data_IF_431949331040
#
_entry.id   IF_431949331040
#
_cell.length_a   1.000
_cell.length_b   1.000
_cell.length_c   1.000
_cell.angle_alpha   90.00
_cell.angle_beta   90.00
_cell.angle_gamma   90.00
#
_symmetry.space_group_name_H-M   'P 1'
#
loop_
_entity.id
_entity.type
_entity.pdbx_description
1 polymer ?
#
# COMPACT_ATOMS: atom_id res chain seq x y z
N UNK A 1 4.68 3.49 10.43
CA UNK A 1 5.35 2.86 10.61
C UNK A 1 5.22 1.58 10.22
N UNK A 2 6.60 1.06 9.54
CA UNK A 2 6.36 -0.45 8.99
C UNK A 2 6.84 -1.46 10.03
N UNK A 3 6.19 -2.91 9.94
CA UNK A 3 6.13 -3.72 11.09
C UNK A 3 5.59 -3.32 12.32
N UNK A 4 4.49 -3.72 13.00
CA UNK A 4 3.75 -3.33 14.11
C UNK A 4 4.52 -4.15 15.39
N UNK A 5 5.62 -5.19 15.13
CA UNK A 5 5.88 -5.73 16.16
C UNK A 5 6.21 -4.68 17.63
N UNK A 6 6.49 -3.17 17.29
CA UNK A 6 6.04 -2.08 18.79
C UNK A 6 5.41 -2.35 19.51
N UNK A 7 3.77 -2.88 18.85
CA UNK A 7 2.92 -2.79 19.68
C UNK A 7 2.75 -4.18 20.35
N UNK A 8 2.80 -3.92 21.27
CA UNK A 8 3.23 -4.89 22.58
C UNK A 8 1.46 -5.33 23.45
N UNK A 9 1.00 -4.20 23.69
CA UNK A 9 -0.50 -4.41 24.28
C UNK A 9 -1.50 -3.42 23.42
N UNK A 10 -2.57 -3.18 23.56
CA UNK A 10 -3.70 -2.44 22.50
C UNK A 10 -3.59 -0.91 22.85
N UNK A 11 -3.02 -0.33 23.91
CA UNK A 11 -2.64 1.05 24.60
C UNK A 11 -1.62 1.24 23.50
N UNK A 12 -0.54 0.33 23.38
CA UNK A 12 0.39 1.05 22.53
C UNK A 12 0.11 1.51 21.42
N UNK A 13 -1.09 1.38 20.86
CA UNK A 13 -1.68 2.57 19.35
C UNK A 13 -1.97 3.76 20.27
N UNK A 14 -2.44 4.19 21.11
CA UNK A 14 -2.47 5.55 21.91
C UNK A 14 -1.21 6.30 22.11
N UNK A 15 -0.16 5.41 22.88
CA UNK A 15 1.06 5.77 23.21
C UNK A 15 1.95 6.81 21.87
N UNK A 16 2.05 5.63 20.74
CA UNK A 16 2.49 6.09 19.30
C UNK A 16 1.47 6.90 19.16
N UNK A 17 0.16 6.91 18.67
CA UNK A 17 -0.32 7.83 18.38
C UNK A 17 -0.25 9.64 19.28
N UNK A 18 0.01 9.06 20.40
CA UNK A 18 0.18 10.71 21.47
C UNK A 18 1.54 11.11 20.86
N UNK A 19 2.43 10.16 20.43
CA UNK A 19 4.00 10.75 19.73
C UNK A 19 4.11 11.13 18.23
N UNK A 20 2.95 11.06 17.27
CA UNK A 20 2.26 11.56 16.44
C UNK A 20 2.68 10.48 14.97
N UNK A 21 2.78 9.00 15.67
CA UNK A 21 2.19 8.01 14.64
C UNK A 21 0.92 7.98 14.11
N UNK A 22 0.72 8.17 12.43
CA UNK A 22 -0.65 8.16 11.81
C UNK A 22 -0.97 7.38 11.49
N UNK A 23 -0.06 6.33 10.71
CA UNK A 23 -0.17 5.20 10.43
C UNK A 23 0.86 4.11 10.27
N UNK A 24 -0.03 2.54 10.69
CA UNK A 24 0.80 1.37 10.54
C UNK A 24 0.54 0.70 9.41
N UNK A 25 1.58 -0.06 9.09
CA UNK A 25 1.43 -1.43 8.57
C UNK A 25 1.64 -2.59 9.33
N UNK A 26 0.71 -3.52 9.53
CA UNK A 26 0.10 -4.53 10.21
C UNK A 26 1.73 -5.31 10.46
N UNK A 27 2.04 -5.94 9.42
CA UNK A 27 3.10 -7.05 9.14
C UNK A 27 4.12 -6.62 8.88
N UNK A 28 5.25 -6.81 8.16
CA UNK A 28 6.30 -7.56 7.31
C UNK A 28 6.13 -8.59 6.51
N UNK A 29 7.50 -8.74 5.63
CA UNK A 29 7.13 -10.42 5.07
C UNK A 29 7.32 -11.49 5.68
N UNK A 30 7.17 -11.55 7.30
CA UNK A 30 7.07 -12.51 7.88
C UNK A 30 5.82 -12.38 8.90
N UNK A 31 5.77 -13.62 10.03
CA UNK A 31 4.63 -13.50 11.25
C UNK A 31 4.81 -12.28 12.02
N UNK A 32 4.10 -12.19 12.71
CA UNK A 32 4.62 -11.39 13.90
C UNK A 32 2.94 -11.19 14.88
N UNK A 33 2.79 -10.51 15.87
CA UNK A 33 1.76 -10.86 16.94
C UNK A 33 0.38 -10.40 16.24
N UNK A 34 0.10 -9.69 15.41
CA UNK A 34 -0.65 -9.50 14.68
C UNK A 34 -1.20 -10.04 13.42
N UNK A 35 -0.60 -10.81 12.76
CA UNK A 35 -0.91 -11.21 11.59
C UNK A 35 -0.16 -12.00 11.16
N UNK A 36 -0.25 -12.44 9.42
CA UNK A 36 0.90 -13.04 9.03
C UNK A 36 1.57 -11.98 7.61
N UNK A 37 2.34 -11.85 7.48
CA UNK A 37 3.40 -11.36 6.59
C UNK A 37 2.91 -12.00 5.04
N UNK A 38 3.17 -11.49 3.90
CA UNK A 38 3.52 -11.99 2.29
C UNK A 38 4.27 -12.74 1.85
N UNK A 39 5.46 -13.34 2.54
CA UNK A 39 6.23 -13.91 2.44
C UNK A 39 6.35 -15.67 3.26
N UNK A 40 5.37 -15.45 4.00
CA UNK A 40 4.91 -16.97 5.15
C UNK A 40 4.42 -17.97 4.16
N UNK A 41 4.78 -19.12 3.97
CA UNK A 41 3.97 -20.17 3.83
C UNK A 41 2.36 -20.38 3.83
N UNK A 42 2.00 -20.09 4.83
CA UNK A 42 0.42 -20.04 5.46
C UNK A 42 0.30 -19.07 6.06
N UNK A 43 -0.87 -18.42 5.52
CA UNK A 43 -1.41 -17.23 5.80
C UNK A 43 -2.55 -17.78 6.62
N UNK A 44 -2.53 -16.90 8.17
CA UNK A 44 -3.51 -17.46 9.11
C UNK A 44 -4.59 -16.33 9.47
N UNK A 45 -4.48 -15.29 8.67
CA UNK A 45 -5.21 -13.89 8.76
C UNK A 45 -4.49 -12.79 9.69
N UNK A 46 -5.46 -12.08 10.13
CA UNK A 46 -5.17 -11.46 11.49
C UNK A 46 -5.47 -12.34 12.67
N UNK A 47 -4.71 -12.02 13.85
CA UNK A 47 -4.89 -13.00 15.32
C UNK A 47 -5.76 -12.14 15.89
N UNK A 48 -6.44 -12.88 16.95
CA UNK A 48 -6.91 -12.28 18.05
C UNK A 48 -6.75 -10.62 18.47
N UNK A 49 -5.56 -10.65 18.50
CA UNK A 49 -4.77 -9.29 18.69
C UNK A 49 -4.64 -8.47 17.99
N UNK A 50 -4.97 -8.89 16.47
CA UNK A 50 -4.65 -8.01 15.60
C UNK A 50 -5.82 -7.22 15.30
N UNK A 51 -6.87 -8.08 15.54
CA UNK A 51 -8.37 -7.53 15.49
C UNK A 51 -8.91 -6.44 16.49
N UNK A 52 -8.17 -6.55 17.76
CA UNK A 52 -8.47 -5.71 18.87
C UNK A 52 -7.56 -4.38 18.38
N UNK A 53 -6.42 -4.63 18.05
CA UNK A 53 -5.74 -3.50 17.69
C UNK A 53 -6.54 -2.72 16.17
N UNK A 54 -6.96 -3.47 15.20
CA UNK A 54 -7.59 -3.09 14.35
C UNK A 54 -8.75 -1.88 14.51
N UNK A 55 -9.62 -2.48 15.63
CA UNK A 55 -10.70 -1.78 16.08
C UNK A 55 -9.94 -0.77 16.69
N UNK A 56 -8.99 -0.53 17.35
CA UNK A 56 -8.23 0.18 18.10
C UNK A 56 -7.82 1.55 17.38
N UNK A 57 -6.98 1.18 16.25
CA UNK A 57 -6.65 1.90 15.13
C UNK A 57 -7.49 2.43 14.77
N UNK A 58 -9.29 1.99 14.19
CA UNK A 58 -10.21 2.94 14.02
C UNK A 58 -10.61 3.86 14.60
N UNK A 59 -10.58 3.18 16.32
CA UNK A 59 -11.48 4.17 17.33
C UNK A 59 -10.64 5.36 17.41
N UNK A 60 -9.21 5.93 17.65
CA UNK A 60 -8.52 6.65 17.29
C UNK A 60 -8.04 7.38 16.34
N UNK A 61 -8.31 6.81 14.75
CA UNK A 61 -8.09 7.56 14.10
C UNK A 61 -6.65 7.35 13.50
N UNK A 62 -6.26 6.07 13.46
CA UNK A 62 -4.56 5.62 13.20
C UNK A 62 -5.10 4.87 11.96
N UNK A 63 -4.14 5.11 10.36
CA UNK A 63 -4.15 4.74 9.32
C UNK A 63 -3.86 3.31 9.34
N UNK A 64 -4.22 2.18 8.60
CA UNK A 64 -4.29 0.81 8.57
C UNK A 64 -3.64 0.36 7.18
N UNK A 65 -2.06 0.45 7.26
CA UNK A 65 -1.77 -0.45 5.90
C UNK A 65 -1.42 -1.99 6.09
N UNK A 66 -1.95 -2.46 4.54
CA UNK A 66 -1.94 -4.06 4.37
C UNK A 66 -0.19 -4.49 3.53
N UNK A 67 -0.05 -3.22 2.99
CA UNK A 67 1.19 -3.37 1.71
C UNK A 67 2.26 -4.70 1.86
N UNK A 68 2.55 -5.39 3.09
CA UNK A 68 3.69 -6.35 3.36
C UNK A 68 2.68 -7.56 3.54
N UNK A 69 0.75 -7.33 4.10
CA UNK A 69 0.34 -8.47 4.85
C UNK A 69 0.13 -9.65 3.71
N UNK A 70 -0.42 -10.55 3.99
CA UNK A 70 -1.02 -11.81 3.43
C UNK A 70 -1.77 -11.85 2.65
N UNK A 71 -2.59 -12.38 1.60
CA UNK A 71 -4.28 -12.27 1.11
C UNK A 71 -4.85 -12.41 1.95
N UNK A 72 -4.88 -13.14 3.24
CA UNK A 72 -6.05 -13.27 4.59
C UNK A 72 -5.77 -12.39 5.04
N UNK A 73 -4.33 -12.23 5.74
CA UNK A 73 -4.35 -10.76 6.74
C UNK A 73 -5.04 -9.49 5.99
N UNK A 74 -5.12 -9.27 5.01
CA UNK A 74 -5.20 -7.96 4.06
C UNK A 74 -6.60 -8.25 4.21
N UNK A 75 -7.49 -9.14 3.48
CA UNK A 75 -8.60 -9.14 3.57
C UNK A 75 -9.63 -8.84 4.78
N UNK A 76 -9.20 -10.02 5.95
CA UNK A 76 -9.37 -9.52 7.49
C UNK A 76 -9.10 -7.82 7.70
N UNK A 77 -8.15 -7.56 7.43
CA UNK A 77 -8.11 -6.04 7.55
C UNK A 77 -8.97 -5.21 7.50
N UNK A 78 -9.17 -5.68 6.27
CA UNK A 78 -10.21 -4.78 5.26
C UNK A 78 -11.99 -5.04 5.54
N UNK A 79 -12.03 -6.07 6.21
CA UNK A 79 -13.43 -6.88 6.45
C UNK A 79 -13.75 -6.09 7.65
N UNK A 80 -12.84 -6.03 8.57
CA UNK A 80 -13.10 -5.82 10.24
C UNK A 80 -13.05 -4.49 10.61
N UNK A 81 -11.96 -3.87 9.32
CA UNK A 81 -11.63 -1.92 9.73
C UNK A 81 -12.91 -1.33 9.55
N UNK A 82 -13.53 0.15 9.92
CA UNK A 82 -14.64 0.86 9.99
C UNK A 82 -14.01 2.36 9.18
N UNK A 83 -13.19 1.69 8.62
CA UNK A 83 -12.68 3.22 7.72
C UNK A 83 -11.67 2.99 7.00
N UNK A 84 -11.16 3.45 5.82
CA UNK A 84 -10.58 2.94 4.90
C UNK A 84 -9.00 2.04 5.39
N UNK A 85 -8.65 1.05 4.74
CA UNK A 85 -7.48 0.31 4.55
C UNK A 85 -6.67 0.89 3.71
N UNK A 86 -5.14 1.08 3.65
CA UNK A 86 -4.44 1.19 2.38
C UNK A 86 -3.26 -0.03 2.11
N UNK A 87 -3.22 0.33 0.89
CA UNK A 87 -1.53 -0.55 0.81
C UNK A 87 -1.01 0.76 0.01
N UNK A 88 -0.12 1.54 0.87
CA UNK A 88 0.76 2.18 0.82
C UNK A 88 1.96 2.12 -0.48
N UNK A 89 2.33 0.55 -0.23
CA UNK A 89 3.30 0.64 -1.61
C UNK A 89 3.51 -1.00 -1.61
N UNK A 90 2.52 -1.11 -2.64
CA UNK A 90 2.85 -2.64 -3.92
C UNK A 90 2.80 -2.63 -5.37
N UNK A 91 2.25 -3.63 -6.28
CA UNK A 91 1.97 -3.55 -7.19
C UNK A 91 0.94 -4.87 -7.67
N UNK A 92 0.34 -4.64 -8.99
CA UNK A 92 -0.46 -5.58 -9.40
C UNK A 92 -0.04 -7.27 -10.00
N UNK A 93 -0.74 -8.06 -9.03
CA UNK A 93 0.20 -9.52 -9.06
C UNK A 93 -0.06 -10.23 -10.24
N UNK A 94 -1.00 -9.46 -11.03
CA UNK A 94 -1.85 -9.84 -12.56
C UNK A 94 -0.84 -9.69 -14.07
N UNK A 95 0.62 -8.61 -13.20
CA UNK A 95 1.56 -8.06 -14.28
C UNK A 95 2.81 -9.13 -13.68
N UNK A 96 2.80 -9.42 -12.29
CA UNK A 96 3.91 -9.46 -11.54
C UNK A 96 3.73 -10.86 -11.12
N UNK A 97 3.45 -12.07 -11.53
CA UNK A 97 3.02 -13.57 -11.23
C UNK A 97 3.96 -14.13 -10.47
N UNK A 98 3.89 -14.57 -9.03
CA UNK A 98 4.53 -15.74 -8.14
C UNK A 98 5.69 -14.21 -7.76
N UNK A 99 5.27 -13.05 -7.27
CA UNK A 99 5.83 -12.02 -6.79
C UNK A 99 5.26 -12.12 -5.24
N UNK A 100 5.61 -12.72 -4.08
CA UNK A 100 4.94 -12.47 -2.87
C UNK A 100 4.27 -11.31 -2.40
N UNK A 101 4.87 -10.05 -2.64
CA UNK A 101 4.77 -8.56 -2.08
C UNK A 101 3.73 -7.78 -3.43
N UNK A 102 3.73 -8.37 -4.66
CA UNK A 102 2.11 -7.81 -4.89
C UNK A 102 0.64 -8.17 -4.39
N UNK A 103 -0.14 -7.35 -4.84
CA UNK A 103 -1.93 -7.86 -4.29
C UNK A 103 -2.53 -8.84 -5.53
N UNK A 104 -3.12 -9.21 -5.29
CA UNK A 104 -4.41 -9.85 -6.05
C UNK A 104 -5.17 -8.95 -6.48
N UNK A 105 -6.08 -9.20 -7.37
CA UNK A 105 -7.36 -8.37 -7.69
C UNK A 105 -8.17 -8.05 -6.56
N UNK A 106 -8.02 -9.48 -5.75
CA UNK A 106 -9.42 -9.47 -5.31
C UNK A 106 -9.24 -8.15 -4.14
N UNK A 107 -7.81 -8.07 -3.68
CA UNK A 107 -7.65 -7.39 -2.56
C UNK A 107 -7.97 -5.97 -3.12
N UNK A 108 -7.24 -5.95 -3.73
CA UNK A 108 -7.11 -4.32 -4.93
C UNK A 108 -8.78 -3.81 -4.29
N UNK A 109 -9.45 -4.69 -4.97
CA UNK A 109 -10.78 -4.65 -5.12
C UNK A 109 -11.11 -4.36 -3.85
N UNK A 110 -11.46 -5.05 -2.71
CA UNK A 110 -11.87 -5.08 -1.56
C UNK A 110 -11.22 -3.46 -0.51
N UNK A 111 -10.20 -3.65 -0.77
CA UNK A 111 -9.09 -2.07 -0.64
C UNK A 111 -10.41 -0.75 -1.13
N UNK A 112 -10.38 -0.98 -2.47
CA UNK A 112 -11.01 0.46 -2.81
C UNK A 112 -11.94 0.41 -2.52
N UNK A 113 -13.25 -0.82 -2.89
CA UNK A 113 -14.77 -0.70 -2.46
C UNK A 113 -14.60 -0.36 -0.35
N UNK A 114 -13.74 -0.42 0.14
CA UNK A 114 -13.65 0.39 1.55
C UNK A 114 -13.10 1.56 1.27
N UNK A 115 -13.33 2.57 0.33
CA UNK A 115 -12.69 3.89 0.04
C UNK A 115 -11.55 3.88 0.37
N UNK A 116 -10.27 2.69 -0.04
CA UNK A 116 -8.82 2.93 0.27
C UNK A 116 -8.17 3.24 -1.35
N UNK A 117 -6.67 3.08 -0.72
CA UNK A 117 -5.92 3.41 -2.50
C UNK A 117 -4.96 2.14 -2.53
N UNK A 118 -4.62 1.63 -3.39
CA UNK A 118 -3.05 1.41 -3.82
C UNK A 118 -1.76 2.12 -4.32
N UNK A 119 -1.22 2.25 -3.83
CA UNK A 119 0.42 3.08 -3.85
C UNK A 119 0.93 2.10 -4.98
N UNK A 120 1.25 2.53 -6.03
CA UNK A 120 2.20 1.36 -6.77
C UNK A 120 3.42 2.18 -7.10
N UNK A 121 4.46 0.72 -6.58
CA UNK A 121 5.91 0.94 -6.26
C UNK A 121 6.49 1.22 -7.87
N UNK A 122 7.77 1.73 -7.70
CA UNK A 122 8.64 1.24 -8.78
C UNK A 122 9.97 0.98 -7.88
N UNK A 123 9.77 -0.19 -7.19
CA UNK A 123 10.65 -1.62 -6.59
C UNK A 123 10.59 -2.62 -7.98
N UNK A 124 11.99 -2.61 -8.43
CA UNK A 124 12.03 -3.22 -10.23
C UNK A 124 11.28 -4.64 -9.77
N UNK A 125 11.73 -5.34 -8.76
CA UNK A 125 11.33 -6.64 -8.52
C UNK A 125 9.86 -6.87 -8.45
N UNK A 126 9.01 -6.15 -8.36
CA UNK A 126 7.06 -6.03 -8.08
C UNK A 126 6.95 -5.41 -9.24
N UNK A 127 7.56 -4.82 -9.86
CA UNK A 127 7.10 -4.25 -11.48
C UNK A 127 7.54 -5.14 -12.56
N UNK A 128 8.19 -6.45 -12.21
CA UNK A 128 8.12 -7.20 -13.35
C UNK A 128 9.17 -8.77 -12.79
N UNK A 129 8.51 -9.27 -13.01
CA UNK A 129 9.04 -10.75 -12.42
C UNK A 129 10.12 -11.20 -13.78
N UNK A 130 11.47 -11.57 -12.94
CA UNK A 130 12.77 -11.96 -14.12
C UNK A 130 13.58 -10.54 -14.12
N UNK A 131 13.22 -9.72 -14.03
CA UNK A 131 13.99 -8.39 -14.06
C UNK A 131 13.94 -7.58 -15.65
N UNK A 132 14.48 -6.38 -15.43
CA UNK A 132 14.73 -5.66 -16.78
C UNK A 132 13.15 -4.67 -17.31
N UNK A 133 12.70 -4.72 -15.69
CA UNK A 133 11.71 -3.59 -15.08
C UNK A 133 12.45 -1.53 -15.89
N UNK A 134 11.71 -1.37 -16.58
CA UNK A 134 11.22 -0.02 -16.94
C UNK A 134 9.91 0.97 -16.60
N UNK A 135 10.15 2.00 -17.05
CA UNK A 135 8.72 2.92 -16.87
C UNK A 135 7.76 2.73 -17.00
N UNK A 136 7.46 1.92 -18.45
CA UNK A 136 6.65 1.70 -19.11
C UNK A 136 6.22 0.63 -18.19
N UNK A 137 6.69 -0.65 -17.77
CA UNK A 137 5.97 -1.54 -16.66
C UNK A 137 5.30 -1.16 -15.44
N UNK A 138 6.37 -0.12 -14.94
CA UNK A 138 5.41 1.15 -14.00
C UNK A 138 3.88 1.94 -14.44
N UNK A 139 3.61 2.09 -15.74
CA UNK A 139 3.10 2.55 -16.37
C UNK A 139 1.16 1.38 -16.42
N UNK A 140 1.91 0.38 -16.96
CA UNK A 140 0.85 -0.68 -17.00
C UNK A 140 0.34 -0.99 -15.33
N UNK A 141 1.01 -1.12 -14.34
CA UNK A 141 0.80 -1.14 -13.23
C UNK A 141 -0.34 -0.08 -12.64
N UNK A 142 -0.41 0.94 -13.21
CA UNK A 142 -1.33 1.91 -12.87
C UNK A 142 -2.48 1.95 -13.91
N UNK A 143 -2.82 1.96 -15.40
CA UNK A 143 -3.40 0.77 -16.09
C UNK A 143 -4.18 0.08 -15.42
N UNK A 144 -3.52 -1.08 -14.81
CA UNK A 144 -4.54 -2.09 -14.89
C UNK A 144 -5.34 -1.79 -13.46
N UNK A 145 -4.28 -1.08 -12.60
CA UNK A 145 -5.50 -0.79 -11.22
C UNK A 145 -6.63 -0.14 -11.37
N UNK A 146 -6.28 1.28 -12.30
CA UNK A 146 -7.42 2.11 -12.77
C UNK A 146 -8.63 1.69 -13.67
N UNK A 147 -8.37 0.51 -14.13
CA UNK A 147 -9.20 -0.40 -15.28
C UNK A 147 -9.82 -1.30 -14.22
N UNK A 148 -9.22 -1.08 -12.86
CA UNK A 148 -9.62 -2.48 -12.03
C UNK A 148 -10.87 -1.83 -11.13
N UNK A 149 -10.47 -1.07 -10.46
CA UNK A 149 -11.00 0.23 -9.52
C UNK A 149 -11.31 1.40 -9.49
N UNK A 150 -10.58 1.97 -10.82
CA UNK A 150 -10.76 3.38 -11.19
C UNK A 150 -9.95 4.17 -10.34
N UNK A 151 -9.69 5.51 -11.23
CA UNK A 151 -8.38 6.25 -10.71
C UNK A 151 -8.63 6.77 -9.43
N UNK A 152 -9.51 6.97 -8.84
CA UNK A 152 -9.90 7.67 -7.43
C UNK A 152 -9.07 6.68 -6.32
N UNK A 153 -8.69 5.08 -6.69
CA UNK A 153 -8.34 4.12 -5.64
C UNK A 153 -6.77 3.71 -6.11
N UNK A 154 -6.20 4.41 -6.86
CA UNK A 154 -5.09 4.19 -7.44
C UNK A 154 -3.80 5.68 -7.15
N UNK A 155 -2.48 5.39 -6.22
CA UNK A 155 -2.05 6.18 -6.14
C UNK A 155 0.06 5.44 -6.51
N UNK A 156 0.51 6.26 -6.18
CA UNK A 156 2.00 6.86 -5.71
C UNK A 156 2.75 6.13 -4.80
N UNK A 157 3.30 5.04 -4.87
CA UNK A 157 3.66 4.53 -3.33
C UNK A 157 5.44 4.37 -3.59
N UNK A 158 6.37 5.21 -3.72
CA UNK A 158 7.31 5.04 -4.14
C UNK A 158 8.38 3.73 -3.13
N UNK A 159 8.44 3.18 -2.26
CA UNK A 159 9.27 2.76 -1.83
C UNK A 159 10.92 2.54 -2.11
N UNK A 160 11.18 3.63 -2.13
CA UNK A 160 12.42 4.74 -2.03
C UNK A 160 12.91 5.02 -1.09
N UNK A 161 13.97 5.22 -0.71
CA UNK A 161 14.59 5.76 0.19
C UNK A 161 15.65 6.89 -0.26
N UNK A 162 15.86 8.16 0.37
CA UNK A 162 16.57 9.00 0.15
C UNK A 162 17.88 9.25 -1.12
N UNK A 163 18.43 8.00 -0.99
CA UNK A 163 19.53 7.46 -1.91
C UNK A 163 19.17 6.29 -2.84
N UNK A 164 19.52 6.29 -4.14
CA UNK A 164 19.30 5.70 -4.99
C UNK A 164 19.73 3.95 -4.94
N UNK A 165 18.98 3.20 -4.59
CA UNK A 165 19.52 1.47 -4.25
C UNK A 165 19.90 0.62 -5.39
N UNK A 166 20.29 0.53 -5.99
CA UNK A 166 21.56 -0.10 -7.32
C UNK A 166 20.27 -1.57 -7.45
N UNK A 167 20.20 -2.37 -6.44
CA UNK A 167 19.55 -3.64 -6.29
C UNK A 167 18.11 -3.59 -6.20
N UNK A 168 17.32 -2.12 -6.00
CA UNK A 168 15.91 -2.00 -6.05
C UNK A 168 15.52 -1.15 -7.05
N UNK A 169 16.03 -0.38 -7.66
CA UNK A 169 15.84 1.11 -8.07
C UNK A 169 15.83 0.46 -9.69
N UNK A 170 14.60 0.87 -10.81
CA UNK A 170 14.71 0.54 -11.82
C UNK A 170 15.78 2.17 -12.77
N UNK A 171 16.37 1.56 -13.87
CA UNK A 171 17.37 2.01 -14.18
C UNK A 171 16.64 3.93 -15.24
N UNK A 172 16.95 4.87 -14.76
CA UNK A 172 15.92 6.06 -14.77
C UNK A 172 14.68 6.70 -13.66
N UNK A 173 14.74 5.84 -13.20
CA UNK A 173 13.45 5.72 -12.14
C UNK A 173 14.63 6.22 -10.52
N UNK A 174 16.10 6.34 -10.91
CA UNK A 174 16.72 6.14 -9.46
C UNK A 174 17.39 7.63 -9.50
N UNK A 175 16.34 8.12 -9.50
CA UNK A 175 16.77 10.06 -9.23
C UNK A 175 15.51 10.72 -8.81
N UNK A 176 15.80 12.08 -8.16
CA UNK A 176 15.33 13.19 -7.06
C UNK A 176 13.64 13.03 -8.31
N UNK A 177 14.24 13.29 -9.54
CA UNK A 177 13.06 13.92 -10.67
C UNK A 177 11.88 12.78 -10.87
N UNK A 178 12.49 11.40 -10.37
CA UNK A 178 11.22 10.47 -11.04
C UNK A 178 9.80 10.74 -11.29
N UNK A 179 9.60 11.79 -10.11
CA UNK A 179 7.88 12.07 -10.21
C UNK A 179 7.30 13.30 -11.35
N UNK A 180 8.34 13.48 -12.09
CA UNK A 180 8.46 13.87 -13.63
C UNK A 180 8.42 12.95 -14.67
N UNK A 181 9.03 12.25 -14.29
CA UNK A 181 9.10 10.52 -15.39
C UNK A 181 7.76 10.21 -15.27
N UNK A 182 7.08 9.86 -14.34
CA UNK A 182 6.08 9.30 -13.71
C UNK A 182 4.80 10.10 -14.71
N UNK A 183 4.63 11.16 -14.37
CA UNK A 183 3.98 12.59 -14.42
C UNK A 183 3.94 12.40 -16.01
N UNK A 184 4.79 12.51 -16.29
CA UNK A 184 4.92 12.49 -18.02
C UNK A 184 4.29 11.72 -18.66
N UNK A 185 4.98 10.01 -18.17
CA UNK A 185 4.36 9.04 -18.60
C UNK A 185 2.80 8.78 -18.15
N UNK A 186 2.10 9.17 -17.26
CA UNK A 186 0.50 9.00 -17.39
C UNK A 186 0.00 10.09 -18.28
N UNK A 187 0.80 11.32 -18.49
CA UNK A 187 -0.18 12.18 -19.26
C UNK A 187 0.06 11.51 -20.94
N UNK A 188 1.01 11.39 -21.23
CA UNK A 188 0.73 10.40 -22.58
C UNK A 188 0.49 9.24 -22.59
N UNK A 189 -0.13 8.73 -21.56
CA UNK A 189 -0.92 7.49 -21.68
C UNK A 189 -2.53 7.85 -21.71
N UNK A 190 -2.63 9.26 -21.93
CA UNK A 190 -4.17 10.33 -21.57
C UNK A 190 -4.86 10.16 -20.57
N UNK A 191 -4.51 10.12 -19.26
CA UNK A 191 -5.03 10.96 -18.15
C UNK A 191 -4.45 11.58 -18.21
N UNK A 192 -5.93 12.27 -17.71
CA UNK A 192 -6.10 14.34 -17.39
C UNK A 192 -5.09 15.09 -16.24
N UNK A 193 -5.06 16.21 -16.15
CA UNK A 193 -4.11 16.61 -15.04
C UNK A 193 -4.79 16.32 -13.91
N UNK A 194 -6.13 16.40 -13.58
CA UNK A 194 -7.00 16.29 -12.88
C UNK A 194 -6.51 14.20 -11.95
N UNK A 195 -6.86 13.65 -13.08
CA UNK A 195 -5.99 11.73 -12.84
C UNK A 195 -5.04 11.86 -12.48
N UNK A 196 -4.34 12.84 -12.87
CA UNK A 196 -2.36 12.75 -12.31
C UNK A 196 -2.60 13.23 -11.02
N UNK A 197 -3.59 13.89 -10.93
CA UNK A 197 -2.81 15.00 -9.49
C UNK A 197 -3.88 13.74 -8.63
N UNK A 198 -4.70 13.28 -8.56
CA UNK A 198 -5.20 12.13 -7.82
C UNK A 198 -3.93 11.29 -7.53
N UNK A 199 -3.49 10.79 -8.60
CA UNK A 199 -2.82 9.76 -8.14
C UNK A 199 -1.08 9.87 -7.47
N UNK A 200 -0.89 11.28 -7.67
CA UNK A 200 0.04 11.63 -7.04
C UNK A 200 0.35 11.95 -5.78
N UNK A 201 -1.34 12.05 -5.39
CA UNK A 201 -1.17 12.09 -3.71
C UNK A 201 -2.64 12.51 -3.59
N UNK A 202 -3.77 12.88 -4.16
CA UNK A 202 -5.00 13.71 -3.59
C UNK A 202 -5.76 12.44 -3.27
N UNK A 203 -5.30 11.28 -3.76
CA UNK A 203 -6.05 9.88 -3.18
C UNK A 203 -6.13 9.33 -1.99
N UNK A 204 -4.51 9.43 -1.78
CA UNK A 204 -4.36 9.08 -0.34
C UNK A 204 -4.73 10.29 0.52
N UNK A 205 -4.55 11.32 0.29
CA UNK A 205 -5.16 13.07 0.89
C UNK A 205 -6.30 12.60 1.72
N UNK A 206 -7.41 12.47 0.38
CA UNK A 206 -8.67 11.73 0.48
C UNK A 206 -8.66 11.05 1.89
N UNK A 207 -8.00 9.95 1.56
CA UNK A 207 -8.41 8.38 2.28
C UNK A 207 -7.92 9.00 3.81
N UNK A 208 -6.86 9.55 3.84
CA UNK A 208 -6.19 9.79 5.03
C UNK A 208 -7.22 10.62 5.97
N UNK A 209 -7.75 12.05 5.23
CA UNK A 209 -8.53 12.80 6.07
C UNK A 209 -9.87 12.14 6.57
N UNK A 210 -10.52 10.76 5.77
CA UNK A 210 -11.58 10.40 6.29
C UNK A 210 -11.36 9.38 7.14
N UNK A 211 -10.31 8.54 7.41
CA UNK A 211 -9.15 8.24 8.66
C UNK A 211 -8.98 8.77 9.72
N UNK A 212 -8.15 10.06 9.46
CA UNK A 212 -7.89 11.12 10.69
C UNK A 212 -8.65 12.09 11.50
N UNK A 213 -10.15 12.20 10.38
CA UNK A 213 -11.28 12.98 11.51
C UNK A 213 -11.73 12.28 12.28
N UNK A 214 -11.96 12.96 13.84
CA UNK A 214 -12.86 12.32 14.67
C UNK A 214 -13.93 11.93 14.32
N UNK A 215 -14.77 10.95 15.27
CA UNK A 215 -16.19 10.77 15.26
C UNK A 215 -16.98 12.18 15.30
#
# INVERSE_FOLDING_TARGET
MQDANHFRVVDDADAFYGMGQRLTQLTYNSWNKLGSGCKVSHDQGLTAFGLELVARMNMIGMAIDVSHCGERTSLDAVHDSKRPVLITHSNCRALAPGVARCKSDEVIRAVARGGGVLGITSVRQFVRAGGGATLEDVLDHFDHAVRLVGVDHVGMGSDFDLDAHPAYDIAGLNQANRVYALTEGLLRRGYSNEDVALMLGGNFERALQQIWTKP
#
